data_IF_343585541794
#
_entry.id   IF_343585541794
#
_cell.length_a   1.000
_cell.length_b   1.000
_cell.length_c   1.000
_cell.angle_alpha   90.00
_cell.angle_beta   90.00
_cell.angle_gamma   90.00
#
_symmetry.space_group_name_H-M   'P 1'
#
loop_
_entity.id
_entity.type
_entity.pdbx_description
1 polymer ?
#
# COMPACT_ATOMS: atom_id res chain seq x y z
N UNK A 1 15.39 31.17 8.95
CA UNK A 1 14.11 30.84 9.79
C UNK A 1 13.69 29.38 9.06
N UNK A 2 14.16 28.51 10.79
CA UNK A 2 13.53 26.88 10.01
C UNK A 2 12.21 27.01 9.63
N UNK A 3 11.48 26.99 8.35
CA UNK A 3 10.33 26.78 7.50
C UNK A 3 9.64 25.10 8.56
N UNK A 4 9.37 25.27 9.68
CA UNK A 4 8.03 24.60 10.43
C UNK A 4 7.07 24.33 9.20
N UNK A 5 6.93 22.89 8.84
CA UNK A 5 6.44 22.16 8.04
C UNK A 5 5.04 21.56 9.05
N UNK A 6 3.80 22.36 8.87
CA UNK A 6 2.94 22.26 9.42
C UNK A 6 2.86 20.73 9.24
N UNK A 7 2.43 19.23 9.68
CA UNK A 7 2.15 18.38 9.74
C UNK A 7 0.95 18.16 9.52
N UNK A 8 0.14 18.10 8.79
CA UNK A 8 -1.38 17.80 8.51
C UNK A 8 -2.06 16.16 9.07
N UNK A 9 -2.82 16.70 10.29
CA UNK A 9 -3.14 15.79 10.90
C UNK A 9 -4.70 15.81 11.15
N UNK A 10 -5.24 14.74 11.57
CA UNK A 10 -7.07 14.87 11.56
C UNK A 10 -7.52 16.30 12.06
N UNK A 11 -7.24 16.93 12.52
CA UNK A 11 -7.74 18.81 12.51
C UNK A 11 -8.12 19.23 11.25
N UNK A 12 -6.94 19.07 10.24
CA UNK A 12 -6.83 19.60 9.05
C UNK A 12 -8.06 19.34 8.21
N UNK A 13 -8.88 18.08 8.70
CA UNK A 13 -10.16 17.36 7.75
C UNK A 13 -11.45 17.74 8.11
N UNK A 14 -11.31 18.69 9.12
CA UNK A 14 -12.79 19.33 9.85
C UNK A 14 -13.20 20.13 8.40
N UNK A 15 -12.46 20.44 7.85
CA UNK A 15 -13.28 20.77 6.54
C UNK A 15 -13.86 20.19 5.18
N UNK A 16 -12.83 18.84 5.25
CA UNK A 16 -13.54 18.06 3.97
C UNK A 16 -14.69 16.92 4.61
N UNK A 17 -14.70 16.80 5.91
CA UNK A 17 -15.88 15.76 6.56
C UNK A 17 -16.12 16.02 7.66
N UNK A 18 -17.78 15.87 7.84
CA UNK A 18 -18.45 16.01 9.51
C UNK A 18 -17.80 15.47 10.64
N UNK A 19 -18.46 16.67 11.49
CA UNK A 19 -17.61 16.02 12.92
C UNK A 19 -18.79 14.98 13.19
N UNK A 20 -19.46 14.47 12.56
CA UNK A 20 -19.59 13.05 13.24
C UNK A 20 -18.75 12.31 12.57
N UNK A 21 -18.06 12.17 11.68
CA UNK A 21 -17.36 11.47 10.75
C UNK A 21 -15.72 11.48 12.15
N UNK A 22 -15.08 12.73 11.91
CA UNK A 22 -14.25 12.70 13.16
C UNK A 22 -14.78 12.38 14.56
N UNK A 23 -15.50 12.41 14.89
CA UNK A 23 -15.97 11.95 16.45
C UNK A 23 -16.03 10.44 16.44
N UNK A 24 -16.37 9.77 15.39
CA UNK A 24 -16.09 8.28 15.12
C UNK A 24 -14.80 7.74 14.72
N UNK A 25 -13.90 8.63 14.38
CA UNK A 25 -12.57 8.09 14.57
C UNK A 25 -11.42 8.53 15.71
N UNK A 26 -11.91 9.63 16.31
CA UNK A 26 -11.27 9.87 17.58
C UNK A 26 -11.75 9.14 18.44
N UNK A 27 -13.12 8.58 18.72
CA UNK A 27 -13.82 7.80 19.56
C UNK A 27 -12.94 6.17 18.99
N UNK A 28 -12.82 5.80 17.99
CA UNK A 28 -11.77 4.45 17.76
C UNK A 28 -10.63 4.35 17.59
N UNK A 29 -9.99 5.87 17.34
CA UNK A 29 -8.37 6.05 18.32
C UNK A 29 -8.14 5.67 19.57
N UNK A 30 -9.07 6.44 20.42
CA UNK A 30 -8.75 6.25 21.85
C UNK A 30 -8.70 5.03 22.36
N UNK A 31 -9.38 4.16 22.11
CA UNK A 31 -9.78 2.32 22.26
C UNK A 31 -8.13 1.66 21.51
N UNK A 32 -7.37 2.67 20.89
CA UNK A 32 -6.01 1.79 20.29
C UNK A 32 -4.97 3.07 20.76
N UNK A 33 -5.18 3.98 21.78
CA UNK A 33 -4.30 4.85 22.13
C UNK A 33 -2.52 4.17 22.69
N UNK A 34 -3.10 3.11 23.74
CA UNK A 34 -2.13 2.34 24.11
C UNK A 34 -1.11 1.52 22.82
N UNK A 35 -2.01 1.10 21.80
CA UNK A 35 -1.21 0.09 20.78
C UNK A 35 -0.38 0.77 20.00
N UNK A 36 0.44 -0.42 19.77
CA UNK A 36 1.59 0.26 18.71
C UNK A 36 1.23 -0.81 17.46
N UNK A 37 1.04 0.34 16.47
CA UNK A 37 0.53 -0.57 14.96
C UNK A 37 1.23 -0.34 14.16
N UNK A 38 2.47 -1.55 13.79
CA UNK A 38 3.16 -1.15 12.31
C UNK A 38 2.68 -1.65 10.74
N UNK A 39 2.98 -0.88 9.70
CA UNK A 39 2.58 -1.34 8.32
C UNK A 39 4.11 -0.99 7.88
N UNK A 40 3.91 -2.87 6.91
CA UNK A 40 5.14 -3.34 6.26
C UNK A 40 5.00 -3.35 4.54
N UNK A 41 5.32 -2.48 3.73
CA UNK A 41 5.56 -2.38 1.98
C UNK A 41 7.02 -2.80 1.73
N UNK A 42 6.99 -2.31 0.87
CA UNK A 42 8.26 -2.66 -0.13
C UNK A 42 9.28 -1.22 -0.57
N UNK A 43 8.51 -0.61 -0.78
CA UNK A 43 9.04 1.26 -0.54
C UNK A 43 8.33 2.05 0.03
N UNK A 44 8.91 2.87 0.24
CA UNK A 44 9.15 4.44 0.55
C UNK A 44 8.30 5.52 -0.64
N UNK A 45 8.94 5.41 -2.07
CA UNK A 45 8.53 6.37 -3.03
C UNK A 45 7.90 5.28 -4.07
N UNK A 46 7.39 6.27 -4.45
CA UNK A 46 6.54 5.42 -6.36
C UNK A 46 5.70 4.07 -5.97
N UNK A 47 4.51 4.92 -6.19
CA UNK A 47 3.25 3.64 -6.34
C UNK A 47 2.47 4.08 -5.01
N UNK A 48 1.17 3.84 -5.60
CA UNK A 48 -0.05 4.45 -4.43
C UNK A 48 0.00 3.40 -2.98
N UNK A 49 0.46 2.30 -3.10
CA UNK A 49 0.63 1.60 -1.80
C UNK A 49 1.69 2.79 -0.82
N UNK A 50 2.46 3.62 -1.18
CA UNK A 50 3.48 3.67 -0.48
C UNK A 50 2.94 5.67 -0.16
N UNK A 51 2.62 6.62 -1.19
CA UNK A 51 1.79 7.20 -1.05
C UNK A 51 0.68 6.86 0.09
N UNK A 52 0.04 5.84 0.03
CA UNK A 52 -1.23 5.91 0.86
C UNK A 52 -0.68 5.78 2.38
N UNK A 53 0.29 5.18 2.10
CA UNK A 53 1.20 4.80 3.93
C UNK A 53 1.99 6.19 4.20
N UNK A 54 2.56 6.87 3.32
CA UNK A 54 2.61 8.19 3.95
C UNK A 54 2.05 9.19 4.56
N UNK A 55 0.19 9.56 4.20
CA UNK A 55 -0.37 10.34 4.58
C UNK A 55 -1.32 9.24 5.94
N UNK A 56 -1.24 8.23 5.72
CA UNK A 56 -1.82 7.47 6.64
C UNK A 56 -1.43 7.54 8.45
N UNK A 57 -0.34 6.67 7.72
CA UNK A 57 0.61 6.81 9.13
C UNK A 57 0.80 7.86 9.71
N UNK A 58 0.97 9.04 9.22
CA UNK A 58 0.66 10.78 9.99
C UNK A 58 -0.26 10.65 10.65
N UNK A 59 -1.84 10.56 9.57
CA UNK A 59 -2.87 10.61 10.04
C UNK A 59 -3.09 9.52 11.42
N UNK A 60 -2.71 8.42 11.10
CA UNK A 60 -3.08 7.68 12.26
C UNK A 60 -2.41 8.06 13.76
N UNK A 61 -1.16 8.73 13.52
CA UNK A 61 -0.54 9.03 14.72
C UNK A 61 -0.74 10.62 15.12
N UNK A 62 -1.61 11.17 14.22
CA UNK A 62 -1.96 12.31 14.71
C UNK A 62 -3.39 12.10 15.56
N UNK A 63 -4.40 11.07 15.11
CA UNK A 63 -5.20 10.54 16.03
C UNK A 63 -4.91 9.67 17.41
N UNK A 64 -3.36 10.05 17.80
CA UNK A 64 -2.90 9.40 19.36
C UNK A 64 -3.05 7.84 18.54
N UNK A 65 -3.05 6.89 17.59
CA UNK A 65 -2.33 5.80 17.49
C UNK A 65 -1.17 5.68 17.09
N UNK A 66 -0.04 5.13 17.80
CA UNK A 66 1.23 5.31 17.51
C UNK A 66 1.28 4.11 16.29
N UNK A 67 1.55 4.39 15.64
CA UNK A 67 2.26 3.53 14.66
C UNK A 67 3.64 3.89 13.56
N UNK A 68 4.00 3.23 13.63
CA UNK A 68 4.97 2.46 12.80
C UNK A 68 4.92 2.41 11.11
N UNK A 69 5.95 2.43 10.41
CA UNK A 69 5.80 2.19 8.81
C UNK A 69 7.45 1.83 8.53
N UNK A 70 7.45 0.17 8.16
CA UNK A 70 8.93 -0.39 7.70
C UNK A 70 9.09 -0.69 6.43
N UNK A 71 9.85 -0.92 5.44
CA UNK A 71 9.80 -1.25 4.54
C UNK A 71 11.23 -1.91 3.90
N UNK A 72 10.90 -3.36 3.68
CA UNK A 72 11.56 -4.28 3.24
C UNK A 72 12.99 -4.07 1.86
N UNK A 73 14.38 -4.67 2.44
CA UNK A 73 15.31 -4.37 1.80
C UNK A 73 15.60 -5.45 0.91
N UNK A 74 15.90 -5.07 -0.35
CA UNK A 74 16.10 -6.58 -1.47
C UNK A 74 17.00 -5.92 -2.75
N UNK A 75 17.60 -6.79 -3.12
CA UNK A 75 18.18 -6.94 -4.37
C UNK A 75 17.35 -6.54 -5.87
N UNK A 76 18.14 -6.19 -6.52
CA UNK A 76 17.46 -6.08 -8.03
C UNK A 76 16.50 -7.24 -8.17
N UNK A 77 17.54 -8.66 -8.07
CA UNK A 77 16.70 -9.98 -8.46
C UNK A 77 15.49 -10.16 -7.75
N UNK A 78 15.92 -9.49 -6.39
CA UNK A 78 14.26 -9.88 -5.17
C UNK A 78 13.26 -8.68 -5.65
N UNK A 79 13.80 -7.60 -6.32
CA UNK A 79 12.10 -7.42 -6.91
C UNK A 79 11.57 -7.55 -8.23
N UNK A 80 13.15 -8.39 -9.23
CA UNK A 80 12.19 -8.67 -10.48
C UNK A 80 11.47 -9.40 -10.57
N UNK A 81 12.30 -10.90 -9.10
CA UNK A 81 10.92 -11.99 -8.99
C UNK A 81 9.43 -11.29 -8.41
N UNK A 82 9.46 -10.24 -7.22
CA UNK A 82 8.55 -10.29 -7.01
C UNK A 82 7.34 -9.47 -8.00
N UNK A 83 7.69 -8.75 -8.74
CA UNK A 83 7.17 -8.32 -9.45
C UNK A 83 6.62 -8.80 -10.49
N UNK A 84 7.48 -10.16 -11.03
CA UNK A 84 6.49 -11.57 -11.80
C UNK A 84 5.12 -11.79 -10.98
N UNK A 85 5.20 -11.96 -9.66
CA UNK A 85 4.79 -13.09 -8.59
C UNK A 85 3.37 -11.79 -8.72
N UNK A 86 3.98 -10.24 -8.71
CA UNK A 86 2.52 -9.62 -8.37
C UNK A 86 2.15 -9.18 -9.68
N UNK A 87 2.38 -9.12 -11.10
CA UNK A 87 2.05 -9.24 -12.27
C UNK A 87 1.41 -10.73 -12.33
N UNK A 88 1.75 -11.98 -11.94
CA UNK A 88 0.85 -13.10 -11.38
C UNK A 88 -0.10 -13.43 -11.17
N UNK A 89 -0.25 -12.18 -9.52
CA UNK A 89 -1.58 -12.06 -8.85
C UNK A 89 -2.58 -11.14 -9.82
N UNK A 90 -2.07 -11.08 -10.72
CA UNK A 90 -3.23 -9.98 -11.60
C UNK A 90 -3.46 -11.26 -12.87
N UNK A 91 -3.39 -12.51 -13.17
CA UNK A 91 -3.38 -13.49 -14.65
C UNK A 91 -2.17 -13.34 -15.54
N UNK A 92 -0.82 -13.07 -15.05
CA UNK A 92 0.01 -12.75 -15.74
C UNK A 92 0.48 -14.40 -15.80
N UNK A 93 0.96 -14.89 -16.83
CA UNK A 93 2.13 -16.15 -17.02
C UNK A 93 3.53 -15.79 -16.03
N UNK A 94 3.90 -16.71 -15.08
CA UNK A 94 4.88 -17.09 -14.41
C UNK A 94 5.34 -18.65 -14.46
N UNK A 95 7.04 -18.72 -14.49
CA UNK A 95 7.59 -19.66 -14.32
C UNK A 95 8.12 -19.39 -13.26
N UNK A 96 7.77 -20.24 -11.93
CA UNK A 96 8.55 -19.96 -10.46
C UNK A 96 9.11 -20.97 -10.51
N UNK A 97 10.38 -20.89 -10.38
CA UNK A 97 11.14 -21.67 -10.48
C UNK A 97 11.42 -21.91 -9.11
N UNK A 98 12.48 -22.77 -8.76
CA UNK A 98 12.82 -23.21 -7.11
C UNK A 98 13.68 -21.88 -6.57
N UNK A 99 14.91 -21.48 -7.39
CA UNK A 99 15.33 -20.49 -7.64
C UNK A 99 15.12 -19.13 -6.83
N UNK A 100 13.90 -18.77 -8.00
CA UNK A 100 13.15 -17.56 -7.61
C UNK A 100 12.48 -17.74 -6.49
N UNK A 101 12.33 -18.52 -5.62
CA UNK A 101 11.68 -18.92 -4.42
C UNK A 101 12.57 -19.08 -3.26
N UNK A 102 13.86 -19.15 -4.04
CA UNK A 102 14.73 -19.15 -2.66
C UNK A 102 14.88 -17.74 -2.24
N UNK A 103 15.72 -16.95 -3.50
CA UNK A 103 15.38 -15.49 -3.75
C UNK A 103 14.67 -14.68 -3.00
N UNK A 104 13.28 -15.27 -2.94
CA UNK A 104 11.75 -14.31 -2.26
C UNK A 104 11.93 -14.77 -0.69
N UNK A 105 12.56 -16.11 -0.23
CA UNK A 105 12.24 -16.44 0.97
C UNK A 105 13.59 -15.93 1.53
N UNK A 106 14.51 -15.94 1.18
CA UNK A 106 15.93 -15.91 2.13
C UNK A 106 15.90 -14.32 2.07
N UNK A 107 15.73 -13.55 1.16
CA UNK A 107 15.41 -11.88 1.44
C UNK A 107 14.17 -11.69 1.93
N UNK A 108 13.07 -12.41 2.40
CA UNK A 108 12.46 -12.14 3.92
C UNK A 108 12.89 -12.57 4.85
N UNK A 109 14.08 -13.68 5.23
CA UNK A 109 14.13 -14.19 6.34
C UNK A 109 15.34 -12.73 6.70
N UNK A 110 16.10 -12.43 5.93
CA UNK A 110 17.28 -11.51 6.00
C UNK A 110 16.23 -10.44 6.41
N UNK A 111 15.27 -9.96 5.77
CA UNK A 111 14.66 -8.69 6.18
C UNK A 111 13.86 -8.93 7.91
N UNK A 112 13.47 -10.15 8.34
CA UNK A 112 13.16 -10.46 9.05
C UNK A 112 13.74 -10.40 10.70
N UNK A 113 15.21 -10.39 9.91
CA UNK A 113 16.51 -10.51 11.56
C UNK A 113 16.58 -9.19 11.25
N UNK A 114 16.15 -8.12 10.24
CA UNK A 114 16.88 -6.74 10.52
C UNK A 114 15.78 -5.74 11.12
N UNK A 115 14.02 -6.18 10.61
CA UNK A 115 13.18 -5.43 10.99
C UNK A 115 12.29 -6.14 12.80
N UNK A 116 12.46 -4.76 13.21
CA UNK A 116 11.14 -5.20 14.89
C UNK A 116 9.77 -5.52 14.33
N UNK A 117 9.39 -6.12 14.41
CA UNK A 117 7.90 -6.31 13.81
C UNK A 117 7.17 -6.83 15.76
N UNK A 118 7.31 -6.66 16.98
CA UNK A 118 7.29 -6.99 18.21
C UNK A 118 5.84 -5.89 18.03
N UNK A 119 4.73 -5.87 17.21
CA UNK A 119 4.18 -5.08 17.79
C UNK A 119 2.43 -5.60 18.42
N UNK A 120 1.66 -4.67 18.54
CA UNK A 120 0.24 -4.68 18.88
C UNK A 120 -0.46 -5.63 17.90
N UNK A 121 -0.27 -4.50 16.65
CA UNK A 121 -0.88 -4.90 15.36
C UNK A 121 0.03 -5.48 14.04
N UNK A 122 0.18 -5.87 12.99
CA UNK A 122 1.06 -5.99 11.92
C UNK A 122 0.35 -6.08 10.72
N UNK A 123 0.31 -4.87 9.47
CA UNK A 123 -0.28 -4.87 8.63
C UNK A 123 1.11 -5.00 7.19
N UNK A 124 0.91 -6.08 6.94
CA UNK A 124 1.42 -6.74 5.96
C UNK A 124 0.81 -5.75 4.57
N UNK A 125 1.63 -5.68 3.63
CA UNK A 125 1.46 -4.71 1.67
C UNK A 125 1.40 -5.43 1.52
N UNK A 126 0.60 -5.99 0.09
CA UNK A 126 1.38 -7.02 -0.70
C UNK A 126 1.68 -8.65 -0.64
N UNK A 127 2.30 -8.68 -2.10
CA UNK A 127 3.12 -10.27 -1.52
C UNK A 127 4.27 -10.37 -1.22
N UNK A 128 5.24 -8.90 -1.20
CA UNK A 128 6.11 -8.82 -1.11
C UNK A 128 6.81 -8.96 0.21
N UNK A 129 6.29 -8.69 1.26
CA UNK A 129 6.34 -8.78 2.29
C UNK A 129 5.79 -10.35 3.27
N UNK A 130 5.00 -11.11 2.73
CA UNK A 130 3.72 -11.83 2.99
C UNK A 130 4.76 -13.09 3.60
N UNK A 131 5.86 -13.79 3.41
CA UNK A 131 6.50 -14.52 3.87
C UNK A 131 6.94 -13.98 5.48
N UNK A 132 6.58 -12.64 6.22
CA UNK A 132 7.65 -12.50 7.16
C UNK A 132 6.68 -13.38 8.64
N UNK A 133 5.60 -13.64 8.37
CA UNK A 133 4.49 -14.18 8.94
C UNK A 133 5.43 -15.28 9.75
N UNK A 134 5.95 -15.76 8.93
CA UNK A 134 7.05 -17.36 9.60
C UNK A 134 8.21 -17.08 10.71
N UNK A 135 8.56 -15.93 10.40
CA UNK A 135 9.86 -15.78 11.15
C UNK A 135 9.49 -14.49 12.20
N UNK A 136 8.03 -14.81 12.54
CA UNK A 136 7.81 -13.75 13.86
C UNK A 136 7.06 -14.67 15.09
N UNK A 137 7.21 -15.14 16.44
CA UNK A 137 5.82 -15.31 17.18
C UNK A 137 4.97 -14.10 17.78
N UNK A 138 3.92 -13.94 16.87
CA UNK A 138 2.87 -13.34 16.87
C UNK A 138 2.59 -12.56 18.21
N UNK A 139 2.31 -11.27 18.79
CA UNK A 139 2.24 -10.88 19.91
C UNK A 139 0.29 -10.20 19.41
N UNK A 140 -0.15 -9.75 18.26
CA UNK A 140 -1.06 -9.44 18.13
C UNK A 140 -1.62 -9.82 16.82
N UNK A 141 -2.37 -9.51 16.42
CA UNK A 141 -3.18 -9.62 14.61
C UNK A 141 -2.30 -9.32 13.87
N UNK A 142 -1.86 -10.10 12.96
CA UNK A 142 -1.12 -9.80 11.53
C UNK A 142 -2.41 -9.62 10.28
N UNK A 143 -2.36 -8.38 9.68
CA UNK A 143 -3.21 -8.47 8.89
C UNK A 143 -2.84 -8.45 7.36
N UNK A 144 -2.93 -9.08 6.35
CA UNK A 144 -2.57 -9.02 5.12
C UNK A 144 -3.47 -7.84 4.47
N UNK A 145 -3.15 -6.91 3.57
CA UNK A 145 -3.50 -5.81 2.85
C UNK A 145 -3.04 -6.35 1.79
N UNK A 146 -3.86 -6.35 0.66
CA UNK A 146 -3.51 -6.95 -1.06
C UNK A 146 -4.32 -5.57 -1.68
N UNK A 147 -3.59 -4.86 -2.34
CA UNK A 147 -3.83 -3.52 -3.46
C UNK A 147 -3.59 -4.15 -4.94
N UNK A 148 -3.22 -5.35 -4.68
CA UNK A 148 -3.36 -6.34 -6.36
C UNK A 148 -4.73 -6.76 -6.55
N UNK A 149 -5.19 -6.27 -8.06
CA UNK A 149 -6.43 -6.98 -8.63
C UNK A 149 -6.26 -8.55 -8.21
N UNK A 150 -7.09 -9.46 -7.80
CA UNK A 150 -7.00 -10.84 -7.78
C UNK A 150 -8.21 -11.44 -8.52
N UNK A 151 -8.64 -10.92 -9.14
CA UNK A 151 -10.50 -11.44 -10.02
C UNK A 151 -9.66 -12.62 -10.48
N UNK A 152 -8.26 -13.17 -11.46
CA UNK A 152 -8.13 -14.43 -12.01
C UNK A 152 -6.41 -14.48 -11.63
N UNK A 153 -5.91 -14.98 -10.66
CA UNK A 153 -4.73 -14.70 -10.07
C UNK A 153 -4.73 -16.02 -10.90
N UNK A 154 -3.25 -16.57 -11.18
CA UNK A 154 -2.75 -17.05 -11.88
C UNK A 154 -2.41 -18.35 -10.76
N UNK A 155 -3.04 -19.88 -10.97
CA UNK A 155 -2.92 -20.56 -10.27
C UNK A 155 -1.66 -21.28 -9.78
N UNK A 156 -0.21 -21.31 -10.12
CA UNK A 156 1.30 -21.62 -10.21
C UNK A 156 1.33 -20.56 -8.62
N UNK A 157 0.95 -19.58 -8.92
CA UNK A 157 1.75 -18.22 -7.75
C UNK A 157 0.36 -18.36 -6.66
N UNK A 158 -0.70 -18.38 -6.86
CA UNK A 158 -2.05 -18.60 -5.96
C UNK A 158 -1.46 -20.48 -5.52
N UNK A 159 -1.21 -21.24 -5.66
CA UNK A 159 -0.85 -22.47 -4.91
C UNK A 159 0.25 -21.87 -3.93
N UNK A 160 1.01 -21.10 -4.63
CA UNK A 160 2.59 -20.63 -3.68
C UNK A 160 2.20 -19.90 -2.41
N UNK A 161 1.65 -18.69 -2.87
CA UNK A 161 1.34 -17.28 -1.87
C UNK A 161 0.32 -17.72 -1.35
N UNK A 162 -1.13 -18.21 -1.47
CA UNK A 162 -2.15 -18.56 -0.53
C UNK A 162 -1.79 -19.63 1.04
N UNK A 163 -0.85 -20.32 1.21
CA UNK A 163 -0.57 -20.92 2.50
C UNK A 163 0.13 -20.10 3.42
N UNK A 164 0.98 -19.09 2.72
CA UNK A 164 1.10 -17.77 3.59
C UNK A 164 0.18 -16.67 4.09
N UNK A 165 -0.57 -16.87 3.01
CA UNK A 165 -1.74 -16.03 3.33
C UNK A 165 -2.75 -16.22 4.56
N UNK A 166 -2.87 -17.97 4.63
CA UNK A 166 -3.53 -18.21 5.79
C UNK A 166 -2.99 -18.25 6.73
N UNK A 167 -2.09 -17.87 7.42
CA UNK A 167 -1.35 -17.91 8.96
C UNK A 167 -1.97 -16.66 9.39
N UNK A 168 -2.68 -15.65 8.44
CA UNK A 168 -2.72 -14.27 8.97
C UNK A 168 -3.76 -13.72 9.24
N UNK A 169 -4.27 -13.24 10.68
CA UNK A 169 -6.34 -13.53 10.96
C UNK A 169 -7.22 -12.80 9.98
N UNK A 170 -6.91 -11.83 9.34
CA UNK A 170 -7.39 -11.04 8.32
C UNK A 170 -6.61 -10.98 6.89
N UNK A 171 -7.44 -10.93 5.63
CA UNK A 171 -7.17 -10.54 4.74
C UNK A 171 -8.14 -9.22 4.19
N UNK A 172 -7.50 -7.99 3.71
CA UNK A 172 -8.12 -6.88 3.75
C UNK A 172 -7.92 -6.81 1.44
N UNK A 173 -9.02 -6.97 0.94
CA UNK A 173 -8.98 -6.14 -0.42
C UNK A 173 -9.56 -5.40 -0.52
N UNK A 174 -9.43 -4.39 -1.81
CA UNK A 174 -9.72 -3.05 -2.02
C UNK A 174 -11.39 -3.11 -2.27
N UNK A 175 -11.88 -4.66 -3.51
CA UNK A 175 -13.36 -4.79 -3.16
C UNK A 175 -13.43 -6.13 -3.46
N UNK A 176 -15.09 -6.49 -3.49
CA UNK A 176 -15.38 -7.92 -2.96
C UNK A 176 -15.05 -8.38 -4.09
N UNK A 177 -14.89 -8.24 -5.40
CA UNK A 177 -14.75 -8.72 -6.56
C UNK A 177 -13.45 -9.58 -6.52
N UNK A 178 -12.94 -9.27 -6.05
CA UNK A 178 -10.97 -9.59 -5.53
C UNK A 178 -11.29 -10.50 -4.25
N UNK A 179 -12.00 -11.64 -3.65
CA UNK A 179 -12.39 -12.08 -2.75
C UNK A 179 -11.74 -13.33 -3.66
N UNK A 180 -11.56 -14.49 -2.58
CA UNK A 180 -10.73 -15.53 -2.67
C UNK A 180 -11.25 -16.62 -2.13
N UNK A 181 -11.10 -17.73 -2.29
CA UNK A 181 -11.33 -19.03 -1.24
C UNK A 181 -10.18 -19.19 -0.23
N UNK A 182 -10.63 -18.36 0.73
CA UNK A 182 -9.51 -18.32 2.07
C UNK A 182 -10.22 -18.91 3.02
N UNK A 183 -9.78 -19.46 3.88
CA UNK A 183 -10.19 -19.99 5.48
C UNK A 183 -10.51 -18.92 6.61
N UNK A 184 -9.44 -17.25 5.94
CA UNK A 184 -9.81 -16.41 6.57
C UNK A 184 -10.57 -15.43 6.98
N UNK A 185 -10.92 -14.05 7.70
CA UNK A 185 -11.81 -13.27 7.11
C UNK A 185 -11.25 -12.03 6.20
N UNK A 186 -12.44 -12.56 5.51
CA UNK A 186 -11.88 -11.24 4.84
C UNK A 186 -12.73 -9.94 4.69
N UNK A 187 -12.00 -8.69 4.71
CA UNK A 187 -12.62 -7.41 4.44
C UNK A 187 -12.40 -6.72 3.08
N UNK A 188 -13.09 -6.12 3.35
CA UNK A 188 -13.04 -4.84 1.37
C UNK A 188 -13.00 -3.38 2.31
N UNK A 189 -12.18 -2.77 1.22
CA UNK A 189 -11.85 -1.07 1.85
C UNK A 189 -11.14 -0.69 1.13
N UNK A 190 -11.52 0.36 -0.22
CA UNK A 190 -11.23 0.44 -1.16
C UNK A 190 -9.76 1.51 -0.28
N UNK A 191 -9.03 1.94 -1.47
CA UNK A 191 -7.66 2.82 -1.22
C UNK A 191 -8.63 4.23 -1.27
N UNK A 192 -7.95 5.12 -0.52
CA UNK A 192 -8.36 6.64 -0.31
C UNK A 192 -7.26 7.22 -0.88
N UNK A 193 -7.19 8.48 -1.56
CA UNK A 193 -6.01 9.64 -1.69
C UNK A 193 -6.09 10.20 -0.52
N UNK A 194 -4.96 10.93 -0.23
CA UNK A 194 -4.82 12.23 0.81
C UNK A 194 -5.28 13.57 -0.10
N UNK A 195 -6.20 14.33 0.34
CA UNK A 195 -6.78 15.37 -0.24
C UNK A 195 -6.07 16.58 -0.02
N UNK A 196 -4.96 16.75 0.57
CA UNK A 196 -3.79 17.24 0.89
C UNK A 196 -2.53 17.31 0.23
N UNK A 197 -2.65 16.47 -0.63
CA UNK A 197 -1.26 15.78 -1.17
C UNK A 197 -0.94 17.14 -2.41
N UNK A 198 0.05 17.26 -2.30
CA UNK A 198 0.61 18.67 -4.05
C UNK A 198 0.06 18.09 -5.31
N UNK A 199 -0.24 16.79 -4.95
CA UNK A 199 -0.95 16.33 -6.85
C UNK A 199 -2.67 16.16 -6.62
N UNK A 200 -3.42 16.64 -5.60
CA UNK A 200 -4.61 16.83 -5.38
C UNK A 200 -4.73 18.22 -5.24
N UNK A 201 -3.87 19.52 -4.73
CA UNK A 201 -4.23 20.84 -4.93
C UNK A 201 -5.12 21.23 -5.93
N UNK A 202 -5.86 22.26 -5.88
CA UNK A 202 -6.29 23.15 -6.52
C UNK A 202 -5.38 23.71 -7.05
N UNK A 203 -5.03 23.90 -9.19
CA UNK A 203 -4.42 24.70 -9.64
C UNK A 203 -5.41 26.02 -10.50
N UNK A 204 -4.78 27.29 -9.90
CA UNK A 204 -4.96 28.16 -10.70
C UNK A 204 -4.63 28.43 -12.55
N UNK A 205 -6.08 28.60 -13.13
CA UNK A 205 -5.63 28.56 -14.78
C UNK A 205 -4.32 28.99 -14.95
N UNK A 206 -3.65 30.12 -14.47
CA UNK A 206 -2.14 30.46 -14.92
C UNK A 206 -1.59 29.61 -14.46
N UNK A 207 -1.55 29.10 -13.30
CA UNK A 207 -0.21 27.66 -12.99
C UNK A 207 -0.51 26.92 -14.07
N UNK A 208 -1.44 26.38 -14.29
CA UNK A 208 -1.81 25.57 -15.46
C UNK A 208 -1.13 25.70 -16.33
N UNK A 209 -1.83 26.96 -17.44
CA UNK A 209 -1.10 27.22 -18.30
C UNK A 209 0.35 27.21 -18.11
N UNK A 210 1.30 28.29 -17.30
CA UNK A 210 2.54 28.31 -17.09
C UNK A 210 3.13 26.65 -16.98
N UNK A 211 2.66 25.67 -16.47
CA UNK A 211 3.45 24.34 -16.64
C UNK A 211 3.06 23.63 -17.81
N UNK A 212 2.02 23.76 -18.38
CA UNK A 212 1.77 23.46 -20.47
C UNK A 212 2.80 23.93 -20.94
N UNK A 213 2.99 25.16 -20.83
CA UNK A 213 4.20 26.01 -21.48
C UNK A 213 5.60 25.40 -21.30
N UNK A 214 5.99 25.56 -20.00
CA UNK A 214 6.73 24.81 -19.35
C UNK A 214 7.41 23.20 -20.30
N UNK A 215 6.52 22.63 -20.51
CA UNK A 215 6.91 20.84 -21.22
C UNK A 215 6.03 21.09 -22.40
N UNK A 216 6.18 22.36 -23.02
CA UNK A 216 5.79 22.18 -24.81
C UNK A 216 4.46 22.11 -25.02
N UNK A 217 3.76 21.87 -24.21
CA UNK A 217 2.15 21.40 -24.61
C UNK A 217 1.26 22.86 -24.74
N UNK A 218 0.74 22.21 -26.16
CA UNK A 218 -0.17 23.36 -26.60
C UNK A 218 -1.63 23.01 -25.95
N UNK A 219 -1.72 25.15 -25.56
CA UNK A 219 -3.22 25.36 -24.77
C UNK A 219 -4.22 25.71 -25.69
N UNK A 220 -4.12 25.98 -26.77
CA UNK A 220 -4.91 26.40 -28.03
C UNK A 220 -6.27 25.22 -28.17
N UNK A 221 -5.72 23.99 -28.03
CA UNK A 221 -6.82 22.20 -28.01
C UNK A 221 -6.71 21.68 -26.93
N UNK A 222 -8.18 20.97 -26.62
CA UNK A 222 -8.07 20.24 -25.27
C UNK A 222 -7.58 19.50 -25.41
N UNK A 223 -6.94 18.76 -24.32
CA UNK A 223 -5.88 17.90 -23.64
C UNK A 223 -6.41 16.70 -23.29
N UNK A 224 -6.18 15.27 -24.10
CA UNK A 224 -6.51 14.23 -23.60
C UNK A 224 -5.01 13.83 -23.18
N UNK A 225 -5.41 13.49 -21.81
CA UNK A 225 -3.93 12.84 -20.78
C UNK A 225 -4.18 11.93 -20.24
N UNK A 226 -3.08 10.82 -20.69
CA UNK A 226 -2.63 10.01 -19.61
C UNK A 226 -1.50 9.72 -18.88
N UNK A 227 -1.63 9.80 -17.51
CA UNK A 227 -0.18 9.53 -16.57
C UNK A 227 -0.22 8.60 -15.67
N UNK A 228 0.54 7.80 -16.50
CA UNK A 228 0.96 5.75 -16.08
C UNK A 228 2.05 5.29 -16.07
N UNK A 229 2.38 4.42 -15.52
CA UNK A 229 3.40 3.29 -16.45
C UNK A 229 3.13 3.10 -17.33
N UNK A 230 4.21 2.77 -18.42
CA UNK A 230 4.02 1.99 -19.77
C UNK A 230 3.39 0.48 -19.37
N UNK A 231 2.54 0.37 -19.03
CA UNK A 231 2.36 -1.01 -18.80
C UNK A 231 0.37 -2.04 -19.52
N UNK A 232 0.28 -2.89 -19.94
CA UNK A 232 -0.74 -3.67 -20.18
C UNK A 232 -2.19 -3.03 -19.50
N UNK A 233 -2.28 -3.05 -18.20
CA UNK A 233 -2.84 -2.51 -17.01
C UNK A 233 -3.58 -0.96 -17.40
N UNK A 234 -2.69 0.07 -18.38
CA UNK A 234 -3.18 1.35 -18.48
C UNK A 234 -3.67 1.46 -19.77
N UNK A 235 -3.35 0.17 -21.00
CA UNK A 235 -3.47 0.66 -21.70
C UNK A 235 -3.04 2.02 -22.76
N UNK A 236 -1.88 1.90 -22.79
CA UNK A 236 -1.07 3.05 -23.39
C UNK A 236 -0.90 3.15 -25.12
N UNK A 237 -1.46 1.94 -25.26
CA UNK A 237 -2.13 2.20 -27.08
C UNK A 237 -3.34 1.87 -27.62
N UNK A 238 -4.42 2.21 -26.45
CA UNK A 238 -5.83 2.40 -26.59
C UNK A 238 -6.76 3.47 -26.40
#
# INVERSE_FOLDING_TARGET
MKKVYDTIGLGNYERLVSSSVLNRIKKKAEKLRKRHVVHVNSTYYGGGVAELLSSLTILMNSAGIKTGWRVIQGSPDYFSVTKKMHNALQGKKINLTRRKKDIFEETICDNAIRNHLDHDAVFIHDPQPLPMIDHYKKRGPWIWRCHVDLTEPNSMVKKYLFPFIEKYEAAIFSIKEYRQKLKIPQLFLMPAIDPFSIKNKDLTKKEVTERLRHYNIPTDLPIIAQISRFDRWKDPEG
#
